data_IF_868304227630
#
_entry.id   IF_868304227630
#
_cell.length_a   1.000
_cell.length_b   1.000
_cell.length_c   1.000
_cell.angle_alpha   90.00
_cell.angle_beta   90.00
_cell.angle_gamma   90.00
#
_symmetry.space_group_name_H-M   'P 1'
#
loop_
_entity.id
_entity.type
_entity.pdbx_description
1 polymer ?
#
# COMPACT_ATOMS: atom_id res chain seq x y z
N UNK A 1 -19.84 24.33 10.39
CA UNK A 1 -18.92 24.02 9.94
C UNK A 1 -17.68 23.08 10.22
N UNK A 2 -16.80 21.89 9.23
CA UNK A 2 -16.00 21.62 10.32
C UNK A 2 -15.22 22.05 10.56
N UNK A 3 -14.75 21.90 11.97
CA UNK A 3 -13.73 22.30 12.96
C UNK A 3 -12.58 21.65 11.79
N UNK A 4 -11.37 22.85 12.23
CA UNK A 4 -10.43 22.82 11.15
C UNK A 4 -9.14 21.97 11.88
N UNK A 5 -8.56 20.70 11.62
CA UNK A 5 -8.13 20.29 12.63
C UNK A 5 -6.99 20.89 13.26
N UNK A 6 -6.13 21.39 14.92
CA UNK A 6 -4.98 21.90 15.16
C UNK A 6 -3.79 21.66 14.20
N UNK A 7 -3.18 22.12 13.70
CA UNK A 7 -2.11 22.39 13.23
C UNK A 7 -1.00 21.35 13.65
N UNK A 8 -1.15 21.01 15.42
CA UNK A 8 0.15 20.28 15.61
C UNK A 8 -0.40 18.80 15.76
N UNK A 9 -2.16 18.57 15.35
CA UNK A 9 -2.65 17.39 14.63
C UNK A 9 -2.08 16.77 13.79
N UNK A 10 -2.36 17.97 12.63
CA UNK A 10 -1.68 17.52 11.26
C UNK A 10 -0.28 17.10 11.29
N UNK A 11 0.50 17.69 12.18
CA UNK A 11 1.80 17.38 12.11
C UNK A 11 2.05 15.83 12.53
N UNK A 12 1.52 15.77 13.76
CA UNK A 12 1.53 14.73 14.23
C UNK A 12 1.10 13.01 13.07
N UNK A 13 0.14 13.31 12.60
CA UNK A 13 -0.71 12.60 11.82
C UNK A 13 0.64 12.47 10.41
N UNK A 14 1.02 13.44 9.94
CA UNK A 14 1.66 13.73 9.08
C UNK A 14 3.22 12.97 9.19
N UNK A 15 3.90 12.82 10.57
CA UNK A 15 5.24 12.06 10.98
C UNK A 15 4.22 10.51 11.27
N UNK A 16 3.47 10.26 11.82
CA UNK A 16 3.01 9.23 11.92
C UNK A 16 2.55 8.67 10.72
N UNK A 17 2.23 9.16 9.52
CA UNK A 17 2.30 8.35 8.31
C UNK A 17 3.64 8.21 7.81
N UNK A 18 4.56 8.95 7.69
CA UNK A 18 5.86 8.98 7.18
C UNK A 18 6.66 7.61 8.24
N UNK A 19 6.75 7.47 9.59
CA UNK A 19 7.24 6.48 10.22
C UNK A 19 6.60 5.32 9.91
N UNK A 20 5.56 5.41 9.91
CA UNK A 20 4.70 3.72 9.30
C UNK A 20 5.31 3.15 8.08
N UNK A 21 4.93 4.07 6.89
CA UNK A 21 5.94 3.59 6.02
C UNK A 21 7.22 3.08 5.94
N UNK A 22 7.74 4.05 6.16
CA UNK A 22 9.61 3.39 6.90
C UNK A 22 9.47 2.21 7.40
N UNK A 23 8.22 1.76 8.39
CA UNK A 23 8.33 0.38 9.23
C UNK A 23 7.57 -0.87 8.04
N UNK A 24 6.70 -0.23 7.38
CA UNK A 24 6.43 -1.00 6.24
C UNK A 24 7.22 -1.75 5.59
N UNK A 25 7.25 -3.40 5.49
CA UNK A 25 7.93 -4.17 4.42
C UNK A 25 6.77 -3.78 2.94
N UNK A 26 7.24 -3.33 2.20
CA UNK A 26 6.64 -2.70 0.45
C UNK A 26 6.73 -3.80 -0.20
N UNK A 27 7.48 -4.61 0.24
CA UNK A 27 7.73 -6.38 -0.72
C UNK A 27 6.90 -7.30 0.31
N UNK A 28 6.11 -7.23 1.45
CA UNK A 28 5.25 -7.80 2.12
C UNK A 28 3.58 -7.93 1.97
N UNK A 29 3.48 -6.87 1.13
CA UNK A 29 1.81 -6.34 0.73
C UNK A 29 1.62 -6.97 -0.71
N UNK A 30 2.95 -7.28 -1.34
CA UNK A 30 2.77 -7.78 -2.69
C UNK A 30 3.31 -9.24 -3.21
N UNK A 31 3.10 -10.13 -3.66
CA UNK A 31 3.74 -11.13 -4.06
C UNK A 31 3.44 -11.68 -5.43
N UNK A 32 4.72 -12.06 -6.69
CA UNK A 32 4.61 -12.61 -8.03
C UNK A 32 3.69 -14.17 -7.61
N UNK A 33 2.32 -14.03 -8.19
CA UNK A 33 1.97 -15.25 -8.36
C UNK A 33 1.87 -15.97 -10.18
N UNK A 34 2.47 -15.41 -10.92
CA UNK A 34 2.27 -15.25 -12.09
C UNK A 34 3.79 -14.55 -12.91
N UNK A 35 4.84 -15.82 -13.49
CA UNK A 35 5.92 -14.85 -14.30
C UNK A 35 5.93 -16.08 -15.37
N UNK A 36 6.27 -15.24 -16.60
CA UNK A 36 6.78 -15.53 -17.58
C UNK A 36 8.12 -15.55 -18.38
N UNK A 37 9.08 -16.53 -18.75
CA UNK A 37 10.37 -15.99 -19.30
C UNK A 37 10.37 -16.39 -20.61
N UNK A 38 10.95 -15.57 -21.19
CA UNK A 38 11.12 -15.69 -22.88
C UNK A 38 13.00 -15.39 -22.85
N UNK A 39 13.32 -16.78 -23.56
CA UNK A 39 14.95 -16.46 -24.00
C UNK A 39 14.78 -16.31 -25.04
N UNK A 40 15.67 -15.37 -25.86
CA UNK A 40 16.32 -15.34 -27.77
C UNK A 40 17.51 -15.05 -27.98
N UNK A 41 18.00 -16.67 -28.45
CA UNK A 41 19.60 -16.57 -28.34
C UNK A 41 19.55 -15.48 -30.27
N UNK A 42 20.22 -14.86 -29.88
CA UNK A 42 20.85 -13.75 -31.40
C UNK A 42 22.80 -13.92 -31.35
N UNK A 43 23.04 -14.72 -32.23
CA UNK A 43 24.35 -14.73 -32.51
C UNK A 43 25.15 -15.24 -30.92
N UNK A 44 25.65 -14.49 -30.75
CA UNK A 44 26.50 -15.04 -29.39
C UNK A 44 25.87 -14.26 -28.03
N UNK A 45 25.06 -13.61 -28.30
CA UNK A 45 24.18 -13.08 -27.33
C UNK A 45 22.73 -13.23 -26.82
N UNK A 46 22.53 -13.76 -25.64
CA UNK A 46 21.02 -14.52 -25.08
C UNK A 46 20.78 -13.53 -24.49
N UNK A 47 19.67 -13.30 -24.78
CA UNK A 47 18.46 -12.28 -24.55
C UNK A 47 17.15 -12.36 -23.27
N UNK A 48 17.20 -12.08 -22.40
CA UNK A 48 16.11 -12.88 -21.27
C UNK A 48 15.24 -11.62 -21.02
N UNK A 49 14.19 -12.25 -21.07
CA UNK A 49 12.72 -11.09 -20.93
C UNK A 49 12.00 -11.83 -19.77
N UNK A 50 11.87 -11.48 -18.70
CA UNK A 50 10.46 -11.66 -17.64
C UNK A 50 9.54 -11.30 -18.14
N UNK A 51 8.10 -11.63 -17.84
CA UNK A 51 7.18 -10.59 -17.77
C UNK A 51 6.29 -11.16 -16.69
N UNK A 52 6.18 -10.19 -15.93
CA UNK A 52 5.23 -10.59 -14.46
C UNK A 52 3.80 -10.86 -15.00
N UNK A 53 3.26 -11.61 -14.64
CA UNK A 53 1.86 -11.90 -15.27
C UNK A 53 0.51 -11.49 -14.14
N UNK A 54 0.79 -11.72 -13.03
CA UNK A 54 0.48 -11.53 -12.24
C UNK A 54 0.58 -11.32 -10.72
N UNK A 55 0.17 -10.31 -9.93
CA UNK A 55 0.75 -10.23 -9.08
C UNK A 55 -0.61 -9.64 -7.71
N UNK A 56 -0.54 -10.93 -6.45
CA UNK A 56 -1.67 -10.80 -5.12
C UNK A 56 -0.68 -9.65 -4.30
N UNK A 57 -2.25 -9.02 -4.13
CA UNK A 57 -1.42 -8.07 -2.57
C UNK A 57 -2.88 -8.38 -1.78
N UNK A 58 -1.86 -9.01 -1.00
CA UNK A 58 -2.24 -8.86 0.72
C UNK A 58 -3.38 -7.88 1.34
N UNK A 59 -4.90 -8.09 1.53
CA UNK A 59 -5.29 -6.51 1.76
C UNK A 59 -4.85 -6.50 3.17
N UNK A 60 -4.51 -5.57 3.60
CA UNK A 60 -4.04 -5.24 4.87
C UNK A 60 -5.23 -4.53 5.42
N UNK A 61 -5.29 -4.76 7.09
CA UNK A 61 -6.99 -4.78 7.63
C UNK A 61 -7.14 -3.11 7.38
N UNK A 62 -6.45 -2.30 7.35
CA UNK A 62 -6.40 -0.75 7.18
C UNK A 62 -7.18 -0.38 6.05
N UNK A 63 -7.04 -1.22 5.27
CA UNK A 63 -7.66 -0.41 3.76
C UNK A 63 -9.20 -0.18 3.93
N UNK A 64 -9.61 -1.18 5.09
CA UNK A 64 -10.89 -0.89 5.29
C UNK A 64 -11.81 0.11 6.09
N UNK A 65 -10.79 0.85 6.21
CA UNK A 65 -11.14 1.97 7.11
C UNK A 65 -10.49 3.52 6.21
N UNK A 66 -11.67 3.67 5.45
CA UNK A 66 -11.63 4.91 5.11
C UNK A 66 -11.83 6.02 5.49
N UNK A 67 -10.83 7.04 6.20
CA UNK A 67 -10.86 8.21 6.70
C UNK A 67 -12.42 8.82 6.87
N UNK A 68 -13.53 8.83 7.12
CA UNK A 68 -14.85 9.09 6.93
C UNK A 68 -15.94 8.61 7.71
N UNK A 69 -16.02 7.87 8.36
CA UNK A 69 -17.33 7.52 9.34
C UNK A 69 -17.02 8.18 10.64
N UNK A 70 -18.08 8.49 11.00
CA UNK A 70 -18.06 9.85 12.09
C UNK A 70 -18.58 8.45 12.91
N UNK A 71 -17.87 8.60 14.33
CA UNK A 71 -18.55 8.01 15.06
C UNK A 71 -19.97 8.09 15.68
N UNK A 72 -20.82 6.90 15.78
CA UNK A 72 -22.18 7.72 16.31
C UNK A 72 -22.14 7.37 18.02
N UNK A 73 -21.22 7.67 18.66
CA UNK A 73 -21.50 7.54 20.28
C UNK A 73 -23.22 8.14 20.27
N UNK A 74 -23.21 7.05 21.54
CA UNK A 74 -24.87 6.82 21.80
C UNK A 74 -24.99 8.07 22.92
N UNK A 75 -26.22 8.85 22.16
CA UNK A 75 -26.79 9.66 22.97
C UNK A 75 -27.87 8.67 24.07
N UNK A 76 -27.06 8.80 25.41
CA UNK A 76 -27.11 9.09 26.80
C UNK A 76 -28.84 9.22 26.89
N UNK A 77 -29.90 7.96 26.85
CA UNK A 77 -31.21 8.45 27.45
C UNK A 77 -31.71 7.00 28.55
#
# INVERSE_FOLDING_TARGET
MPERKPIMRCLGEFVGHITRAIKSDPTRESHVVGTRVREDDKGNLTFRRTTIDEIEFKQSPDAARSPGQPDQEGADR
#
